data_IF_626467595534
#
_entry.id   IF_626467595534
#
_cell.length_a   1.000
_cell.length_b   1.000
_cell.length_c   1.000
_cell.angle_alpha   90.00
_cell.angle_beta   90.00
_cell.angle_gamma   90.00
#
_symmetry.space_group_name_H-M   'P 1'
#
loop_
_entity.id
_entity.type
_entity.pdbx_description
1 polymer ?
#
# COMPACT_ATOMS: atom_id res chain seq x y z
N UNK A 1 44.64 -23.20 -35.68
CA UNK A 1 43.90 -21.96 -35.77
C UNK A 1 42.28 -22.20 -35.50
N UNK A 2 41.95 -22.38 -34.23
CA UNK A 2 40.35 -22.35 -33.70
C UNK A 2 39.93 -23.67 -32.95
N UNK A 3 40.88 -23.26 -31.92
CA UNK A 3 40.23 -24.78 -31.06
C UNK A 3 39.99 -24.11 -29.77
N UNK A 4 39.77 -22.92 -29.56
CA UNK A 4 39.84 -21.69 -28.36
C UNK A 4 38.23 -21.11 -28.26
N UNK A 5 37.53 -21.56 -29.37
CA UNK A 5 36.12 -21.36 -28.82
C UNK A 5 35.00 -22.20 -27.82
N UNK A 6 35.21 -23.88 -28.34
CA UNK A 6 34.24 -24.67 -28.21
C UNK A 6 34.52 -25.12 -26.51
N UNK A 7 35.17 -24.83 -25.56
CA UNK A 7 34.98 -24.79 -24.06
C UNK A 7 34.27 -23.98 -23.28
N UNK A 8 33.65 -22.71 -23.86
CA UNK A 8 32.98 -21.61 -22.89
C UNK A 8 31.57 -22.23 -22.68
N UNK A 9 31.50 -22.83 -23.59
CA UNK A 9 29.62 -23.76 -23.82
C UNK A 9 29.14 -24.65 -22.58
N UNK A 10 30.49 -25.64 -22.00
CA UNK A 10 29.94 -26.70 -21.61
C UNK A 10 29.78 -26.28 -19.64
N UNK A 11 29.90 -25.17 -19.47
CA UNK A 11 30.40 -24.67 -18.11
C UNK A 11 29.15 -24.28 -17.55
N UNK A 12 27.90 -23.64 -18.58
CA UNK A 12 26.76 -22.96 -18.45
C UNK A 12 25.45 -23.59 -17.41
N UNK A 13 26.04 -25.09 -17.80
CA UNK A 13 24.83 -25.89 -17.39
C UNK A 13 24.63 -26.29 -16.13
N UNK A 14 25.15 -25.35 -15.02
CA UNK A 14 25.12 -25.87 -13.97
C UNK A 14 25.25 -24.65 -13.11
N UNK A 15 24.85 -23.74 -13.39
CA UNK A 15 23.67 -22.68 -12.48
C UNK A 15 22.94 -23.84 -12.07
N UNK A 16 23.61 -23.33 -10.28
CA UNK A 16 21.91 -23.89 -9.54
C UNK A 16 20.81 -23.30 -9.20
N UNK A 17 19.87 -23.95 -9.47
CA UNK A 17 18.61 -23.26 -9.73
C UNK A 17 18.52 -22.34 -8.74
N UNK A 18 18.24 -21.12 -9.16
CA UNK A 18 18.32 -19.72 -8.19
C UNK A 18 17.18 -19.92 -7.28
N UNK A 19 17.82 -20.85 -5.73
CA UNK A 19 16.37 -20.61 -4.60
C UNK A 19 15.71 -19.28 -4.77
N UNK A 20 14.14 -19.49 -5.09
CA UNK A 20 13.53 -18.02 -4.92
C UNK A 20 13.79 -17.85 -3.57
N UNK A 21 14.09 -16.50 -3.64
CA UNK A 21 14.77 -15.96 -1.62
C UNK A 21 13.02 -16.19 -0.95
N UNK A 22 13.23 -16.69 0.06
CA UNK A 22 12.30 -16.08 0.93
C UNK A 22 11.57 -14.95 1.28
N UNK A 23 10.17 -14.65 0.60
CA UNK A 23 9.66 -13.01 1.10
C UNK A 23 10.54 -12.86 2.08
N UNK A 24 10.47 -11.40 2.26
CA UNK A 24 11.33 -10.62 3.08
C UNK A 24 9.44 -10.13 3.91
N UNK A 25 8.96 -9.48 3.46
CA UNK A 25 7.83 -9.32 3.91
C UNK A 25 6.23 -9.23 2.79
N UNK A 26 5.48 -8.21 3.04
CA UNK A 26 4.22 -8.57 1.92
C UNK A 26 3.56 -7.02 1.63
N UNK A 27 2.99 -6.94 0.59
CA UNK A 27 2.01 -5.83 0.12
C UNK A 27 0.44 -6.30 -0.42
N UNK A 28 -0.27 -5.54 0.42
CA UNK A 28 -1.32 -5.33 0.40
C UNK A 28 -1.77 -4.08 -0.62
N UNK A 29 -2.57 -4.45 -1.94
CA UNK A 29 -2.27 -3.16 -2.28
C UNK A 29 -4.42 -2.83 -2.49
N UNK A 30 -5.14 -1.84 -2.17
CA UNK A 30 -6.24 -2.03 -2.44
C UNK A 30 -6.64 -0.84 -3.30
N UNK A 31 -7.74 -0.80 -4.42
CA UNK A 31 -7.78 0.08 -5.02
C UNK A 31 -9.72 0.27 -4.60
N UNK A 32 -10.27 1.17 -4.40
CA UNK A 32 -11.57 1.15 -3.72
C UNK A 32 -12.24 2.09 -4.17
N UNK A 33 -13.44 1.97 -4.53
CA UNK A 33 -14.27 2.76 -5.45
C UNK A 33 -15.84 2.67 -4.85
N UNK A 34 -16.10 4.36 -5.23
CA UNK A 34 -17.59 4.22 -4.50
C UNK A 34 -17.84 4.14 -2.77
N UNK A 35 -16.71 4.87 -2.64
CA UNK A 35 -16.63 5.37 -0.78
C UNK A 35 -17.14 6.58 -0.25
N UNK A 36 -17.68 6.26 0.76
CA UNK A 36 -17.78 7.55 1.75
C UNK A 36 -17.41 8.52 1.78
N UNK A 37 -17.05 9.16 0.91
CA UNK A 37 -16.50 10.59 1.00
C UNK A 37 -15.94 11.13 2.50
N UNK A 38 -17.02 11.23 3.10
CA UNK A 38 -17.12 12.01 4.45
C UNK A 38 -15.78 11.21 5.12
N UNK A 39 -15.33 10.08 4.89
CA UNK A 39 -14.25 9.54 5.43
C UNK A 39 -13.08 9.78 5.31
N UNK A 40 -12.94 10.84 4.46
CA UNK A 40 -11.72 11.69 3.24
C UNK A 40 -11.29 12.39 4.63
N UNK A 41 -10.40 12.52 5.97
CA UNK A 41 -10.57 13.63 6.67
C UNK A 41 -9.20 12.82 7.65
N UNK A 42 -8.73 14.01 8.41
CA UNK A 42 -7.43 12.91 9.31
C UNK A 42 -7.89 12.73 10.50
N UNK A 43 -8.99 13.53 10.96
CA UNK A 43 -9.67 12.11 12.64
C UNK A 43 -10.39 11.32 11.86
N UNK A 44 -10.50 10.69 10.61
CA UNK A 44 -11.30 8.90 9.98
C UNK A 44 -9.91 8.67 9.80
N UNK A 45 -9.22 9.42 9.49
CA UNK A 45 -7.93 8.46 8.78
C UNK A 45 -6.72 7.89 10.45
N UNK A 46 -6.99 8.87 11.01
CA UNK A 46 -6.36 8.80 12.57
C UNK A 46 -7.12 7.29 13.11
N UNK A 47 -8.48 7.24 12.67
CA UNK A 47 -8.84 6.20 13.71
C UNK A 47 -8.71 5.00 12.79
N UNK A 48 -9.03 5.22 11.34
CA UNK A 48 -8.44 4.02 10.45
C UNK A 48 -7.11 3.37 11.03
N UNK A 49 -6.23 4.34 10.85
CA UNK A 49 -4.74 3.86 10.95
C UNK A 49 -4.83 2.75 12.53
N UNK A 50 -5.86 3.51 13.56
CA UNK A 50 -5.23 3.22 14.78
C UNK A 50 -6.19 1.56 15.01
N UNK A 51 -6.94 1.36 13.81
CA UNK A 51 -7.76 0.47 13.99
C UNK A 51 -7.36 -0.73 13.14
N UNK A 52 -6.63 -0.77 12.11
CA UNK A 52 -6.38 -1.11 11.35
C UNK A 52 -4.92 -1.72 11.46
N UNK A 53 -4.16 -1.41 12.25
CA UNK A 53 -2.32 -1.54 13.09
C UNK A 53 -2.75 -2.63 14.55
N UNK A 54 -4.56 -2.29 14.87
CA UNK A 54 -4.50 -3.42 16.37
C UNK A 54 -4.89 -4.45 15.33
N UNK A 55 -6.05 -4.33 14.25
CA UNK A 55 -6.37 -5.94 13.97
C UNK A 55 -5.46 -6.40 13.06
N UNK A 56 -4.48 -6.31 12.77
CA UNK A 56 -3.38 -6.82 12.09
C UNK A 56 -1.53 -7.29 13.10
N UNK A 57 -2.32 -6.80 13.89
CA UNK A 57 -1.31 -7.12 15.12
C UNK A 57 0.24 -5.33 14.81
N UNK A 58 -0.02 -4.61 14.49
CA UNK A 58 1.53 -3.81 14.06
C UNK A 58 1.71 -2.56 14.58
N UNK A 59 2.70 -2.52 15.46
CA UNK A 59 3.31 -1.45 16.05
C UNK A 59 3.58 -0.01 15.68
N UNK A 60 2.91 1.34 16.03
CA UNK A 60 2.38 2.13 14.96
C UNK A 60 3.52 3.54 15.52
N UNK A 61 4.81 3.87 14.66
CA UNK A 61 5.28 5.16 14.92
C UNK A 61 4.70 6.30 13.73
N UNK A 62 5.62 7.08 13.52
CA UNK A 62 4.88 8.65 13.12
C UNK A 62 4.02 8.12 12.39
N UNK A 63 3.23 9.61 11.97
CA UNK A 63 2.26 9.57 11.07
C UNK A 63 2.32 11.08 10.63
N UNK A 64 2.25 11.32 9.30
CA UNK A 64 2.06 12.21 8.37
C UNK A 64 0.46 12.60 7.55
N UNK A 65 0.55 13.66 7.14
CA UNK A 65 -0.73 14.02 6.07
C UNK A 65 -0.49 14.68 5.39
N UNK A 66 -1.25 14.82 4.28
CA UNK A 66 -0.64 16.13 2.97
C UNK A 66 -2.17 16.24 2.44
N UNK A 67 -2.70 17.81 2.72
CA UNK A 67 -4.18 17.77 2.19
C UNK A 67 -4.10 19.43 1.97
N UNK A 68 -5.52 20.00 1.53
CA UNK A 68 -5.73 21.63 2.14
C UNK A 68 -5.60 21.60 3.58
N UNK A 69 -6.37 20.98 4.42
CA UNK A 69 -6.52 22.16 5.75
C UNK A 69 -4.97 23.11 5.96
N UNK A 70 -5.99 24.33 6.10
CA UNK A 70 -4.81 25.64 5.79
C UNK A 70 -4.47 26.15 5.00
N UNK A 71 -4.84 25.55 3.82
CA UNK A 71 -4.34 26.23 2.79
C UNK A 71 -5.32 27.30 2.08
N UNK A 72 -4.66 28.68 1.97
CA UNK A 72 -5.58 29.12 0.97
C UNK A 72 -6.51 28.93 0.09
N UNK A 73 -8.00 29.26 -0.03
CA UNK A 73 -8.81 28.70 -0.96
C UNK A 73 -8.63 28.37 -2.60
N UNK A 74 -7.36 29.59 -2.91
CA UNK A 74 -6.97 30.12 -4.22
C UNK A 74 -5.98 29.25 -4.38
N UNK A 75 -5.05 28.14 -3.41
CA UNK A 75 -4.29 27.55 -3.97
C UNK A 75 -4.72 26.35 -3.69
N UNK A 76 -5.67 25.79 -3.04
CA UNK A 76 -6.41 24.26 -3.20
C UNK A 76 -6.60 23.46 -4.39
N UNK A 77 -6.53 22.37 -4.14
CA UNK A 77 -6.28 21.71 -4.95
C UNK A 77 -8.30 21.37 -5.83
N UNK A 78 -8.67 21.50 -6.71
CA UNK A 78 -9.69 21.17 -7.33
C UNK A 78 -9.92 20.30 -8.18
N UNK A 79 -8.89 19.83 -8.85
CA UNK A 79 -9.25 18.59 -9.65
C UNK A 79 -9.84 17.17 -9.40
N UNK A 80 -10.30 16.73 -10.01
CA UNK A 80 -10.57 15.21 -9.57
C UNK A 80 -9.25 14.54 -9.30
N UNK A 81 -8.70 14.33 -9.93
CA UNK A 81 -7.22 13.57 -9.35
C UNK A 81 -6.03 13.57 -8.05
N UNK A 82 -6.61 15.26 -7.96
CA UNK A 82 -5.74 15.87 -6.91
C UNK A 82 -6.21 16.27 -5.40
N UNK A 83 -7.72 16.50 -5.83
CA UNK A 83 -8.29 16.67 -4.44
C UNK A 83 -8.47 15.86 -3.36
N UNK A 84 -8.15 15.61 -2.49
CA UNK A 84 -8.10 14.65 -1.46
C UNK A 84 -7.14 14.38 -0.54
N UNK A 85 -7.16 13.77 0.38
CA UNK A 85 -6.09 13.83 1.71
C UNK A 85 -4.90 12.43 1.43
N UNK A 86 -4.09 12.86 1.45
CA UNK A 86 -3.23 11.71 2.02
C UNK A 86 -1.93 11.83 2.92
N UNK A 87 -2.22 10.32 3.26
CA UNK A 87 -1.78 9.72 5.08
C UNK A 87 -0.81 8.50 4.68
N UNK A 88 0.25 8.47 5.75
CA UNK A 88 0.94 7.32 5.70
C UNK A 88 0.94 7.49 7.07
N UNK A 89 1.10 6.27 7.31
CA UNK A 89 1.25 5.62 8.40
C UNK A 89 2.46 5.00 8.89
N UNK A 90 3.60 5.29 9.42
CA UNK A 90 4.98 4.71 9.62
C UNK A 90 4.51 3.34 10.88
N UNK A 91 4.89 2.17 10.52
CA UNK A 91 5.12 0.87 11.24
C UNK A 91 6.36 0.23 11.44
N UNK A 92 6.95 -0.43 12.40
CA UNK A 92 8.17 -0.56 12.48
C UNK A 92 8.83 -1.12 11.19
N UNK A 93 9.50 -0.87 10.36
CA UNK A 93 9.94 -0.92 9.45
C UNK A 93 9.00 -1.34 8.18
N UNK A 94 7.68 -0.74 8.45
CA UNK A 94 6.73 -1.30 7.47
C UNK A 94 5.41 0.55 7.48
N UNK A 95 4.41 0.33 6.69
CA UNK A 95 3.81 1.74 6.18
C UNK A 95 1.90 1.47 5.78
N UNK A 96 1.55 1.51 6.23
CA UNK A 96 0.35 1.85 5.33
C UNK A 96 0.03 3.21 4.78
N UNK A 97 0.02 3.61 3.35
CA UNK A 97 -0.14 4.67 3.11
C UNK A 97 -1.84 4.22 2.55
N UNK A 98 -2.50 5.84 2.53
CA UNK A 98 -3.54 6.12 2.25
C UNK A 98 -3.68 7.31 0.90
N UNK A 99 -4.66 7.24 0.06
CA UNK A 99 -4.89 8.25 -1.04
C UNK A 99 -6.12 8.23 -1.07
N UNK A 100 -6.91 9.03 -0.65
CA UNK A 100 -8.09 9.13 -0.92
C UNK A 100 -8.72 10.58 -2.10
N UNK A 101 -9.60 10.63 -3.37
CA UNK A 101 -10.37 11.26 -4.20
C UNK A 101 -11.74 11.94 -3.32
N UNK A 102 -11.84 13.13 -3.00
CA UNK A 102 -13.08 13.21 -2.63
C UNK A 102 -13.93 13.42 -3.71
N UNK A 103 -13.54 14.43 -4.76
CA UNK A 103 -15.01 14.21 -5.89
C UNK A 103 -14.72 12.70 -6.88
N UNK A 104 -13.70 11.91 -6.74
CA UNK A 104 -13.80 10.31 -7.49
C UNK A 104 -14.54 9.15 -6.63
N UNK A 105 -14.78 9.67 -5.26
CA UNK A 105 -15.15 8.55 -4.16
C UNK A 105 -14.82 7.44 -4.05
N UNK A 106 -13.07 7.41 -4.28
CA UNK A 106 -12.26 6.63 -4.33
C UNK A 106 -11.09 6.62 -3.11
N UNK A 107 -10.87 5.19 -2.51
CA UNK A 107 -9.22 5.52 -1.59
C UNK A 107 -8.59 4.51 -2.23
N UNK A 108 -6.87 4.70 -2.28
CA UNK A 108 -5.88 3.56 -3.35
C UNK A 108 -5.01 3.69 -1.40
N UNK A 109 -5.03 2.25 -1.49
CA UNK A 109 -4.36 2.08 -0.01
C UNK A 109 -3.35 0.90 -0.50
N UNK A 110 -2.23 1.62 0.44
CA UNK A 110 -0.72 0.66 0.38
C UNK A 110 -0.75 -0.02 1.75
N UNK A 111 -0.35 -1.61 1.96
CA UNK A 111 -0.13 -1.83 3.40
C UNK A 111 0.85 -2.70 2.88
N UNK A 112 2.53 -2.29 3.38
CA UNK A 112 3.58 -2.91 3.05
C UNK A 112 3.81 -3.31 4.48
N UNK A 113 4.17 -4.54 5.14
CA UNK A 113 4.60 -4.89 6.19
C UNK A 113 5.97 -5.86 5.49
N UNK A 114 7.24 -6.00 6.87
CA UNK A 114 7.92 -7.30 7.37
C UNK A 114 7.34 -8.31 7.37
N UNK A 115 6.37 -8.41 8.29
CA UNK A 115 5.91 -9.35 8.72
C UNK A 115 4.40 -9.87 8.14
N UNK A 116 4.28 -11.32 8.52
CA UNK A 116 2.99 -11.88 7.69
C UNK A 116 1.85 -11.32 8.67
N UNK A 117 0.55 -10.97 7.93
CA UNK A 117 -0.30 -9.92 8.32
C UNK A 117 -1.78 -10.96 7.53
N UNK A 118 -2.87 -10.92 8.56
CA UNK A 118 -3.96 -11.31 7.79
C UNK A 118 -4.84 -10.44 7.25
N UNK A 119 -4.21 -10.29 5.81
CA UNK A 119 -4.94 -9.72 4.15
C UNK A 119 -6.41 -10.12 4.05
N UNK A 120 -6.76 -10.79 4.70
CA UNK A 120 -8.63 -10.69 4.65
C UNK A 120 -9.28 -10.14 5.59
N UNK A 121 -8.55 -9.94 6.91
CA UNK A 121 -8.91 -8.83 8.02
C UNK A 121 -8.66 -7.59 7.65
N UNK A 122 -7.50 -7.31 6.87
CA UNK A 122 -6.72 -5.84 6.26
C UNK A 122 -8.21 -5.18 5.59
N UNK A 123 -8.07 -6.29 4.09
CA UNK A 123 -9.44 -5.98 3.10
C UNK A 123 -10.25 -5.90 4.13
N UNK A 124 -11.18 -6.45 4.57
CA UNK A 124 -12.81 -6.02 5.12
C UNK A 124 -12.59 -5.11 5.64
N UNK A 125 -11.55 -4.50 6.84
CA UNK A 125 -11.95 -3.26 7.57
C UNK A 125 -11.44 -2.39 6.99
N UNK A 126 -10.97 -2.93 5.74
CA UNK A 126 -10.40 -1.35 5.13
C UNK A 126 -11.83 -0.80 3.86
N UNK A 127 -12.70 -2.14 3.48
CA UNK A 127 -13.95 -1.54 2.87
C UNK A 127 -14.70 -1.27 3.76
N UNK A 128 -14.87 -1.89 4.64
CA UNK A 128 -15.81 -1.24 5.64
C UNK A 128 -15.86 0.06 6.37
N UNK A 129 -14.54 0.68 6.52
CA UNK A 129 -14.21 2.19 6.67
C UNK A 129 -14.29 2.93 6.30
N UNK A 130 -13.91 2.94 4.74
CA UNK A 130 -14.48 4.09 3.80
C UNK A 130 -15.82 3.27 3.23
N UNK A 131 -16.53 2.21 3.22
CA UNK A 131 -17.62 2.06 2.61
C UNK A 131 -17.47 1.65 1.11
N UNK A 132 -16.98 1.35 0.57
CA UNK A 132 -16.72 0.89 -0.50
C UNK A 132 -17.65 -0.28 -1.29
N UNK A 133 -17.60 0.40 -2.36
CA UNK A 133 -19.24 -0.50 -2.72
C UNK A 133 -18.03 -1.48 -3.84
N UNK A 134 -16.91 -0.98 -4.47
CA UNK A 134 -16.22 -1.91 -5.50
C UNK A 134 -14.87 -1.92 -4.18
N UNK A 135 -14.09 -3.34 -4.71
CA UNK A 135 -12.56 -3.11 -3.98
C UNK A 135 -11.54 -3.95 -5.16
N UNK A 136 -10.75 -3.48 -6.00
CA UNK A 136 -9.66 -4.33 -6.54
C UNK A 136 -8.42 -4.96 -6.02
N UNK A 137 -8.00 -5.98 -5.56
CA UNK A 137 -7.36 -6.20 -4.68
C UNK A 137 -6.31 -7.07 -5.30
N UNK A 138 -4.83 -6.60 -4.67
CA UNK A 138 -3.56 -7.45 -5.46
C UNK A 138 -2.77 -7.75 -4.19
N UNK A 139 -2.02 -9.06 -4.16
CA UNK A 139 -1.46 -9.32 -3.10
C UNK A 139 -0.03 -9.76 -3.38
N UNK A 140 1.21 -9.27 -2.61
CA UNK A 140 2.66 -9.45 -3.38
C UNK A 140 2.95 -9.55 -2.22
N UNK A 141 4.05 -11.12 -2.85
CA UNK A 141 5.36 -11.12 -1.80
C UNK A 141 6.70 -10.53 -2.15
N UNK A 142 7.02 -9.56 -1.18
CA UNK A 142 8.61 -8.99 -1.25
C UNK A 142 9.60 -9.51 -0.72
N UNK A 143 10.96 -9.33 -1.76
CA UNK A 143 12.16 -10.83 -2.11
C UNK A 143 13.34 -9.57 -1.64
#
# INVERSE_FOLDING_TARGET
MCECVARQWEEAEQTPMCEIPKPYGFELILDLHGCDASTFNRESLDGYFAKLCDAIEMEKCERYFWDDVGVPLDEQQTEPHTKGTSAVQFILTSSVVVHTLDLLEAAYVNIFSCNAFDRDVAEKLTKEWFRASECRTTFIERV
#
